data_IF_631791135038
#
_entry.id   IF_631791135038
#
_cell.length_a   1.000
_cell.length_b   1.000
_cell.length_c   1.000
_cell.angle_alpha   90.00
_cell.angle_beta   90.00
_cell.angle_gamma   90.00
#
_symmetry.space_group_name_H-M   'P 1'
#
loop_
_entity.id
_entity.type
_entity.pdbx_description
1 polymer ?
#
# COMPACT_ATOMS: atom_id res chain seq x y z
N UNK A 1 12.07 10.66 -14.29
CA UNK A 1 10.76 10.08 -14.50
C UNK A 1 11.16 8.48 -14.08
N UNK A 2 10.62 7.53 -12.99
CA UNK A 2 10.90 6.53 -12.87
C UNK A 2 11.03 5.34 -13.77
N UNK A 3 11.42 4.41 -14.16
CA UNK A 3 11.16 3.41 -15.45
C UNK A 3 10.27 2.13 -14.99
N UNK A 4 9.11 1.69 -15.61
CA UNK A 4 8.47 1.03 -15.56
C UNK A 4 9.44 -0.70 -14.58
N UNK A 5 8.84 -0.88 -13.44
CA UNK A 5 9.63 -1.35 -11.98
C UNK A 5 11.20 -0.97 -11.67
N UNK A 6 11.01 -0.01 -11.29
CA UNK A 6 12.00 0.67 -10.50
C UNK A 6 11.35 1.48 -9.38
N UNK A 7 12.04 1.59 -8.44
CA UNK A 7 11.45 2.46 -7.40
C UNK A 7 11.64 3.77 -7.75
N UNK A 8 10.94 4.68 -6.68
CA UNK A 8 10.50 5.89 -6.85
C UNK A 8 11.65 6.38 -5.72
N UNK A 9 12.12 7.97 -5.51
CA UNK A 9 13.02 8.32 -4.74
C UNK A 9 12.13 8.60 -3.32
N UNK A 10 11.15 8.06 -2.99
CA UNK A 10 10.50 8.29 -1.94
C UNK A 10 10.39 7.05 -0.81
N UNK A 11 10.09 6.02 -2.23
CA UNK A 11 10.45 4.28 -1.66
C UNK A 11 11.29 4.03 -1.37
N UNK A 12 12.65 5.09 -2.06
CA UNK A 12 14.01 4.29 -1.75
C UNK A 12 14.71 4.92 -1.05
N UNK A 13 14.20 6.47 -0.11
CA UNK A 13 14.79 7.23 0.92
C UNK A 13 13.98 5.94 2.32
N UNK A 14 13.13 5.33 2.45
CA UNK A 14 12.40 4.83 3.39
C UNK A 14 13.25 3.61 3.58
N UNK A 15 13.84 3.00 2.09
CA UNK A 15 14.77 1.07 2.18
C UNK A 15 15.84 1.95 2.60
N UNK A 16 16.39 2.53 2.33
CA UNK A 16 17.98 2.54 1.62
C UNK A 16 18.81 3.38 3.32
N UNK A 17 18.33 3.11 4.59
CA UNK A 17 18.71 2.87 5.89
C UNK A 17 19.07 1.49 6.43
N UNK A 18 18.29 0.78 5.73
CA UNK A 18 18.42 -0.59 6.07
C UNK A 18 19.15 -1.78 5.19
N UNK A 19 19.52 -1.20 4.60
CA UNK A 19 20.64 -2.05 3.45
C UNK A 19 21.70 -1.64 4.06
N UNK A 20 22.91 -2.52 3.36
CA UNK A 20 24.50 -2.66 4.23
C UNK A 20 25.04 -1.05 4.01
N UNK A 21 26.36 -0.41 4.67
CA UNK A 21 26.60 0.55 4.07
C UNK A 21 27.69 -0.13 2.58
N UNK A 22 27.75 0.86 1.72
CA UNK A 22 28.17 0.90 0.23
C UNK A 22 29.74 0.92 0.39
N UNK A 23 30.36 2.09 1.13
CA UNK A 23 31.56 1.83 1.36
C UNK A 23 31.56 1.49 2.37
N UNK A 24 32.13 -0.03 2.74
CA UNK A 24 33.32 -0.78 3.95
C UNK A 24 34.88 0.24 3.84
N UNK A 25 35.56 0.22 4.93
CA UNK A 25 36.66 0.98 4.92
C UNK A 25 37.56 -0.42 4.29
N UNK A 26 36.99 -1.34 4.47
CA UNK A 26 37.72 -2.48 3.84
C UNK A 26 38.84 -2.94 2.68
N UNK A 27 39.72 -3.19 2.59
CA UNK A 27 40.51 -3.79 1.48
C UNK A 27 39.82 -4.36 0.62
N UNK A 28 39.73 -3.89 -0.80
CA UNK A 28 39.18 -5.02 -1.94
C UNK A 28 37.77 -3.79 -2.78
N UNK A 29 37.46 -5.03 -3.84
CA UNK A 29 36.86 -4.32 -4.74
C UNK A 29 35.50 -3.44 -4.13
N UNK A 30 35.36 -1.58 -4.32
CA UNK A 30 33.98 -1.43 -3.90
C UNK A 30 32.84 -2.28 -4.66
N UNK A 31 31.69 -2.30 -3.27
CA UNK A 31 30.42 -2.93 -3.26
C UNK A 31 29.83 -2.12 -4.39
N UNK A 32 29.03 -2.59 -5.35
CA UNK A 32 28.05 -2.37 -6.26
C UNK A 32 27.16 -1.21 -5.47
N UNK A 33 26.20 -0.38 -6.56
CA UNK A 33 25.59 0.39 -5.54
C UNK A 33 24.18 -0.60 -5.69
N UNK A 34 23.67 -0.31 -3.93
CA UNK A 34 22.69 -0.60 -3.73
C UNK A 34 21.70 -0.53 -4.27
N UNK A 35 21.00 0.80 -4.55
CA UNK A 35 19.82 1.37 -5.34
C UNK A 35 19.62 -0.06 -6.71
N UNK A 36 20.74 0.25 -7.17
CA UNK A 36 20.91 -0.40 -8.66
C UNK A 36 20.38 -1.83 -8.39
N UNK A 37 20.86 -2.33 -7.25
CA UNK A 37 20.51 -3.75 -7.19
C UNK A 37 19.50 -4.40 -6.31
N UNK A 38 18.59 -3.56 -5.48
CA UNK A 38 17.23 -3.60 -5.18
C UNK A 38 16.47 -3.46 -6.76
N UNK A 39 16.92 -2.39 -7.27
CA UNK A 39 15.48 -2.18 -8.72
C UNK A 39 15.98 -3.74 -9.44
N UNK A 40 17.14 -3.99 -9.61
CA UNK A 40 17.06 -5.15 -10.40
C UNK A 40 16.42 -6.33 -9.74
N UNK A 41 16.07 -6.70 -8.38
CA UNK A 41 15.32 -7.51 -7.72
C UNK A 41 13.95 -7.44 -7.92
N UNK A 42 13.66 -5.88 -7.74
CA UNK A 42 12.10 -5.51 -7.92
C UNK A 42 12.24 -5.92 -9.67
N UNK A 43 12.73 -5.39 -10.42
CA UNK A 43 12.53 -5.79 -11.65
C UNK A 43 11.98 -7.22 -12.18
N UNK A 44 12.41 -8.24 -11.26
CA UNK A 44 13.01 -9.50 -11.43
C UNK A 44 11.51 -9.88 -10.71
N UNK A 45 11.12 -9.98 -9.33
CA UNK A 45 9.82 -9.50 -9.13
C UNK A 45 8.34 -9.41 -9.84
N UNK A 46 8.59 -8.25 -10.11
CA UNK A 46 7.77 -7.68 -10.73
C UNK A 46 7.18 -7.87 -12.10
N UNK A 47 8.52 -8.52 -12.52
CA UNK A 47 8.26 -9.23 -13.60
C UNK A 47 7.90 -10.63 -14.29
N UNK A 48 8.00 -11.47 -13.35
CA UNK A 48 8.04 -12.72 -13.31
C UNK A 48 9.27 -13.43 -14.25
N UNK A 49 10.27 -12.59 -14.53
CA UNK A 49 11.47 -13.20 -15.14
C UNK A 49 12.56 -13.95 -14.88
N UNK A 50 12.89 -14.79 -15.33
CA UNK A 50 13.84 -15.79 -15.25
C UNK A 50 15.25 -14.71 -15.19
N UNK A 51 15.95 -15.58 -13.92
CA UNK A 51 17.21 -14.19 -13.75
C UNK A 51 18.40 -14.24 -14.63
N UNK A 52 18.47 -14.78 -15.61
CA UNK A 52 19.04 -14.66 -16.87
C UNK A 52 18.70 -13.73 -17.92
N UNK A 53 17.42 -13.37 -18.12
CA UNK A 53 16.75 -12.24 -19.03
C UNK A 53 16.95 -10.99 -17.81
N UNK A 54 17.32 -10.49 -16.74
CA UNK A 54 17.81 -9.20 -16.79
C UNK A 54 18.34 -8.69 -17.82
N UNK A 55 17.94 -7.25 -17.58
CA UNK A 55 18.39 -6.26 -18.54
C UNK A 55 19.60 -5.90 -18.32
N UNK A 56 20.58 -5.86 -19.28
CA UNK A 56 22.03 -5.43 -18.72
C UNK A 56 22.13 -4.09 -18.03
N UNK A 57 21.46 -2.86 -18.12
CA UNK A 57 21.43 -1.47 -17.14
C UNK A 57 21.71 -2.11 -15.73
N UNK A 58 20.90 -3.26 -15.11
CA UNK A 58 21.33 -3.81 -14.08
C UNK A 58 22.24 -4.52 -13.49
N UNK A 59 23.37 -5.04 -14.56
CA UNK A 59 24.35 -5.45 -14.81
C UNK A 59 24.76 -7.47 -14.83
N UNK A 60 25.41 -7.64 -14.52
CA UNK A 60 26.04 -9.18 -14.38
C UNK A 60 24.66 -9.87 -13.44
N UNK A 61 23.56 -10.74 -14.24
CA UNK A 61 22.71 -11.35 -13.28
C UNK A 61 23.11 -12.01 -12.54
N UNK A 62 24.40 -12.99 -12.54
CA UNK A 62 24.93 -13.81 -11.53
C UNK A 62 25.48 -12.55 -10.39
N UNK A 63 25.83 -11.60 -10.39
CA UNK A 63 26.27 -10.70 -9.30
C UNK A 63 24.87 -9.97 -8.38
N UNK A 64 23.86 -9.95 -9.46
CA UNK A 64 22.52 -9.75 -8.68
C UNK A 64 21.84 -10.28 -8.01
N UNK A 65 22.06 -11.98 -8.46
CA UNK A 65 21.24 -13.22 -7.71
C UNK A 65 22.17 -13.74 -6.49
N UNK A 66 23.82 -13.33 -7.01
CA UNK A 66 24.63 -13.71 -5.50
C UNK A 66 24.54 -12.80 -4.17
N UNK A 67 24.19 -11.68 -4.44
CA UNK A 67 23.80 -10.22 -3.65
C UNK A 67 21.89 -10.72 -3.03
N UNK A 68 21.53 -11.21 -3.76
CA UNK A 68 19.87 -11.03 -3.64
C UNK A 68 20.32 -12.57 -2.59
N UNK A 69 20.84 -13.57 -2.83
CA UNK A 69 20.79 -15.07 -1.96
C UNK A 69 21.40 -14.45 -0.68
N UNK A 70 22.67 -13.74 -0.69
CA UNK A 70 22.82 -13.48 0.11
C UNK A 70 22.06 -12.18 1.48
N UNK A 71 21.11 -11.23 0.99
CA UNK A 71 20.51 -10.42 1.57
C UNK A 71 19.01 -11.16 2.20
N UNK A 72 18.75 -12.39 1.11
CA UNK A 72 17.79 -13.52 2.08
C UNK A 72 18.65 -13.94 2.88
N UNK A 73 19.40 -14.27 3.29
CA UNK A 73 20.59 -15.38 4.41
C UNK A 73 20.58 -14.20 5.85
N UNK A 74 20.62 -12.93 5.29
CA UNK A 74 20.88 -11.63 6.22
C UNK A 74 19.60 -11.42 7.03
N UNK A 75 18.35 -11.68 5.78
CA UNK A 75 16.85 -11.00 6.51
C UNK A 75 16.44 -9.43 6.04
N UNK A 76 17.71 -8.85 5.16
CA UNK A 76 17.26 -7.64 4.54
C UNK A 76 16.61 -7.48 3.99
N UNK A 77 16.28 -8.47 2.72
CA UNK A 77 15.32 -8.46 1.81
C UNK A 77 13.77 -8.31 2.44
N UNK A 78 13.75 -9.51 4.13
CA UNK A 78 12.48 -8.76 4.78
C UNK A 78 12.19 -8.14 4.99
N UNK A 79 13.13 -7.39 5.47
CA UNK A 79 12.55 -5.97 6.04
C UNK A 79 12.04 -4.93 5.34
N UNK A 80 13.20 -5.26 3.60
CA UNK A 80 12.65 -4.17 2.93
C UNK A 80 11.57 -4.61 2.69
N UNK A 81 10.46 -5.80 2.24
CA UNK A 81 9.57 -5.84 1.51
C UNK A 81 8.75 -5.57 2.83
N UNK A 82 8.87 -5.55 4.14
CA UNK A 82 7.62 -5.64 4.66
C UNK A 82 7.16 -3.79 5.00
N UNK A 83 8.21 -3.02 4.91
CA UNK A 83 8.39 -1.47 4.71
C UNK A 83 7.73 -1.55 3.24
N UNK A 84 8.33 -1.77 2.07
CA UNK A 84 7.21 -1.57 0.79
C UNK A 84 5.84 -1.88 0.80
N UNK A 85 5.78 -3.14 1.51
CA UNK A 85 4.18 -4.06 1.45
C UNK A 85 3.33 -2.84 2.33
N UNK A 86 3.85 -2.33 3.47
CA UNK A 86 3.26 -1.68 4.30
C UNK A 86 2.38 -0.23 3.60
N UNK A 87 3.43 0.50 2.70
CA UNK A 87 3.34 1.65 1.95
C UNK A 87 1.86 1.01 0.50
N UNK A 88 2.38 -0.29 0.08
CA UNK A 88 1.21 -0.35 -0.70
C UNK A 88 0.26 -0.51 -0.35
N UNK A 89 0.12 -0.84 0.87
CA UNK A 89 -1.40 -1.89 1.49
C UNK A 89 -1.97 -0.04 1.72
N UNK A 90 -1.13 0.70 2.62
CA UNK A 90 -1.77 2.34 2.57
C UNK A 90 -2.69 2.84 1.63
N UNK A 91 -1.52 2.84 0.21
CA UNK A 91 -2.00 3.35 -1.15
C UNK A 91 -3.28 2.25 -1.57
N UNK A 92 -2.93 1.57 -1.46
CA UNK A 92 -4.59 0.88 -1.68
C UNK A 92 -5.53 0.73 -1.19
N UNK A 93 -5.49 0.92 -0.05
CA UNK A 93 -6.36 1.66 1.30
C UNK A 93 -6.92 3.26 1.15
N UNK A 94 -5.97 3.69 1.07
CA UNK A 94 -6.45 5.10 0.32
C UNK A 94 -6.96 5.27 -0.97
N UNK A 95 -6.70 4.38 -1.99
CA UNK A 95 -7.26 4.74 -3.15
C UNK A 95 -8.70 4.09 -3.06
N UNK A 96 -9.31 2.81 -2.26
CA UNK A 96 -9.82 2.52 -2.05
C UNK A 96 -11.14 3.20 -1.02
N UNK A 97 -10.99 3.97 -0.39
CA UNK A 97 -11.59 5.06 0.99
C UNK A 97 -11.85 6.34 0.25
N UNK A 98 -11.75 6.35 -0.94
CA UNK A 98 -12.17 7.62 -1.86
C UNK A 98 -13.43 7.00 -2.52
N UNK A 99 -13.54 6.00 -2.89
CA UNK A 99 -15.13 5.36 -4.14
C UNK A 99 -16.24 4.58 -3.08
N UNK A 100 -17.24 5.79 -2.59
CA UNK A 100 -18.00 5.18 -1.95
C UNK A 100 -18.97 4.56 -3.11
N UNK A 101 -18.51 3.64 -4.03
CA UNK A 101 -19.66 2.97 -4.42
C UNK A 101 -21.48 2.95 -4.21
N UNK A 102 -21.56 3.74 -4.31
CA UNK A 102 -23.33 4.02 -4.13
C UNK A 102 -24.31 2.69 -4.84
N UNK A 103 -25.07 1.86 -4.33
CA UNK A 103 -25.89 1.28 -5.27
C UNK A 103 -26.99 2.21 -5.91
N UNK A 104 -27.22 1.63 -7.52
CA UNK A 104 -27.70 2.35 -8.37
C UNK A 104 -29.26 2.80 -8.09
N UNK A 105 -29.43 2.48 -7.08
CA UNK A 105 -31.11 2.64 -6.18
C UNK A 105 -31.31 3.53 -5.16
N UNK A 106 -30.07 3.86 -4.78
CA UNK A 106 -29.40 4.68 -3.71
C UNK A 106 -30.56 6.12 -3.96
N UNK A 107 -30.73 6.35 -4.75
CA UNK A 107 -31.26 8.34 -4.78
C UNK A 107 -32.86 7.60 -5.22
N UNK A 108 -33.63 7.29 -4.09
CA UNK A 108 -34.91 7.15 -3.97
C UNK A 108 -35.38 7.95 -2.37
N UNK A 109 -34.75 9.40 -2.76
CA UNK A 109 -35.59 10.08 -1.16
C UNK A 109 -36.54 11.56 -2.23
N UNK A 110 -38.02 11.09 -1.85
CA UNK A 110 -38.53 12.30 -2.85
C UNK A 110 -38.71 13.34 -1.83
N UNK A 111 -37.89 14.21 -1.87
CA UNK A 111 -38.69 15.81 -0.59
C UNK A 111 -40.07 15.81 -1.26
N UNK A 112 -40.76 15.41 -0.37
CA UNK A 112 -42.28 15.72 -0.53
C UNK A 112 -42.63 16.43 1.01
N UNK A 113 -42.57 17.40 1.29
CA UNK A 113 -42.91 18.06 2.25
C UNK A 113 -44.34 17.76 2.57
N UNK A 114 -44.84 17.52 4.46
CA UNK A 114 -46.17 17.51 4.85
C UNK A 114 -46.23 18.54 5.61
N UNK A 115 -46.46 19.73 5.40
CA UNK A 115 -47.55 20.82 6.00
C UNK A 115 -48.50 20.66 6.07
N UNK A 116 -49.59 20.48 7.41
CA UNK A 116 -50.50 20.54 7.10
C UNK A 116 -50.42 20.96 8.80
N UNK A 117 -51.48 22.36 8.94
CA UNK A 117 -51.68 22.50 10.34
C UNK A 117 -53.03 22.45 10.57
N UNK A 118 -52.95 22.77 12.00
CA UNK A 118 -54.17 22.93 12.87
C UNK A 118 -55.62 22.95 12.42
N UNK A 119 -56.39 22.15 13.72
CA UNK A 119 -57.49 22.06 13.87
C UNK A 119 -58.10 20.90 15.21
N UNK A 120 -58.60 21.63 16.23
CA UNK A 120 -59.27 21.55 17.45
C UNK A 120 -60.15 20.48 17.64
N UNK A 121 -60.36 19.75 18.65
CA UNK A 121 -61.85 19.73 19.70
C UNK A 121 -61.69 18.35 20.43
N UNK A 122 -61.22 18.38 21.98
CA UNK A 122 -62.27 18.47 23.03
C UNK A 122 -62.78 16.94 23.39
N UNK A 123 -62.94 16.56 24.72
CA UNK A 123 -63.53 15.41 25.16
C UNK A 123 -63.02 14.32 25.05
N UNK A 124 -62.84 13.10 26.66
CA UNK A 124 -63.13 13.20 27.47
C UNK A 124 -63.17 12.48 28.54
N UNK A 125 -62.72 12.75 29.72
CA UNK A 125 -62.54 11.95 30.76
C UNK A 125 -62.65 10.23 31.02
N UNK A 126 -62.27 9.42 31.88
CA UNK A 126 -61.60 9.64 33.12
C UNK A 126 -61.74 8.05 33.74
N UNK A 127 -60.64 7.46 35.07
CA UNK A 127 -61.05 6.64 35.61
C UNK A 127 -60.89 5.14 35.58
N UNK A 128 -60.44 4.17 35.91
CA UNK A 128 -59.79 4.02 37.54
C UNK A 128 -58.73 2.39 37.41
N UNK A 129 -57.68 2.48 37.99
CA UNK A 129 -57.30 0.86 39.11
C UNK A 129 -57.19 0.27 38.19
N UNK A 130 -56.05 -0.70 38.53
CA UNK A 130 -55.61 -1.31 40.05
C UNK A 130 -54.85 -2.71 40.40
N UNK A 131 -54.16 -2.35 40.96
CA UNK A 131 -52.36 -3.32 41.65
C UNK A 131 -52.33 -4.53 40.94
N UNK A 132 -51.32 -5.32 40.79
CA UNK A 132 -50.19 -5.89 42.23
C UNK A 132 -49.22 -6.03 41.97
#
# INVERSE_FOLDING_TARGET
MTRRYELTDQEWEQIASLLPPEKTNKPGRPPKDNRLMVNAMVWITRSGAPWRDLPERYGPWKTVYSRFRKWIGDGILDNIFRVLCLEAELGGLFLDASTVQAHQHSAGAKKGGLQTKSGTAAGEQAQKSTQL
#
